data_IF_390272198061
#
_entry.id   IF_390272198061
#
_cell.length_a   1.000
_cell.length_b   1.000
_cell.length_c   1.000
_cell.angle_alpha   90.00
_cell.angle_beta   90.00
_cell.angle_gamma   90.00
#
_symmetry.space_group_name_H-M   'P 1'
#
loop_
_entity.id
_entity.type
_entity.pdbx_description
1 polymer ?
#
# COMPACT_ATOMS: atom_id res chain seq x y z
N UNK A 1 -10.74 0.16 -14.42
CA UNK A 1 -10.97 1.27 -13.65
C UNK A 1 -9.59 1.22 -12.82
N UNK A 2 -8.95 2.39 -13.11
CA UNK A 2 -7.56 2.54 -12.71
C UNK A 2 -8.03 3.44 -11.70
N UNK A 3 -7.92 2.72 -10.14
CA UNK A 3 -7.65 3.27 -8.77
C UNK A 3 -6.68 4.05 -8.46
N UNK A 4 -6.27 5.33 -9.32
CA UNK A 4 -5.03 5.98 -9.56
C UNK A 4 -4.92 6.08 -7.74
N UNK A 5 -4.58 5.72 -6.60
CA UNK A 5 -4.23 5.96 -5.22
C UNK A 5 -3.13 6.39 -5.37
N UNK A 6 -2.46 7.59 -5.71
CA UNK A 6 -1.06 7.99 -6.02
C UNK A 6 -0.58 8.22 -4.39
N UNK A 7 -1.31 7.83 -3.45
CA UNK A 7 -0.34 7.28 -2.28
C UNK A 7 0.61 6.66 -1.71
N UNK A 8 1.85 7.13 -1.23
CA UNK A 8 2.71 6.44 -1.08
C UNK A 8 2.82 6.10 0.40
N UNK A 9 3.64 4.54 0.01
CA UNK A 9 4.27 4.13 2.16
C UNK A 9 3.89 5.44 3.03
N UNK A 10 4.76 6.25 2.85
CA UNK A 10 5.01 7.81 3.63
C UNK A 10 3.77 7.77 3.84
N UNK A 11 2.63 8.19 3.55
CA UNK A 11 1.53 8.80 3.33
C UNK A 11 0.72 8.10 4.18
N UNK A 12 0.45 6.74 4.11
CA UNK A 12 -0.21 5.98 4.34
C UNK A 12 0.36 5.49 5.79
N UNK A 13 2.21 6.33 6.47
CA UNK A 13 1.99 5.57 7.76
C UNK A 13 2.15 6.97 8.50
N UNK A 14 2.57 8.05 8.13
CA UNK A 14 1.54 9.34 8.30
C UNK A 14 0.37 9.37 8.92
N UNK A 15 -0.66 9.20 7.94
CA UNK A 15 -2.08 8.83 8.43
C UNK A 15 -2.32 7.99 9.43
N UNK A 16 -1.49 6.94 9.46
CA UNK A 16 -1.79 5.93 11.07
C UNK A 16 -1.36 6.47 11.43
N UNK A 17 0.03 7.48 12.08
CA UNK A 17 0.81 7.50 12.75
C UNK A 17 1.45 6.61 13.47
N UNK A 18 2.01 5.80 12.60
CA UNK A 18 2.73 4.82 12.64
C UNK A 18 4.18 4.98 11.70
N UNK A 19 5.01 3.83 12.75
CA UNK A 19 6.57 4.23 11.41
C UNK A 19 5.92 3.55 10.30
N UNK A 20 7.14 3.63 9.49
CA UNK A 20 6.79 2.92 8.01
C UNK A 20 7.46 1.43 7.93
N UNK A 21 8.37 1.25 9.02
CA UNK A 21 8.48 -0.32 8.97
C UNK A 21 7.21 -1.34 9.93
N UNK A 22 5.94 -0.17 10.59
CA UNK A 22 5.21 -1.16 11.29
C UNK A 22 4.11 -1.32 9.94
N UNK A 23 3.93 0.13 9.48
CA UNK A 23 3.25 -0.14 7.94
C UNK A 23 3.61 -1.16 6.97
N UNK A 24 4.98 -1.50 6.62
CA UNK A 24 5.57 -2.55 6.08
C UNK A 24 5.48 -3.63 6.78
N UNK A 25 4.94 -4.28 7.91
CA UNK A 25 5.01 -5.33 8.37
C UNK A 25 3.31 -5.66 8.78
N UNK A 26 3.04 -4.81 8.50
CA UNK A 26 1.15 -4.79 8.61
C UNK A 26 1.00 -5.28 7.09
N UNK A 27 1.67 -4.23 6.07
CA UNK A 27 1.21 -4.86 5.16
C UNK A 27 1.77 -6.14 4.19
N UNK A 28 2.74 -6.73 5.06
CA UNK A 28 3.02 -8.29 4.86
C UNK A 28 2.81 -8.87 5.12
N UNK A 29 2.11 -8.58 6.06
CA UNK A 29 1.21 -9.87 6.90
C UNK A 29 -0.67 -9.76 6.65
N UNK A 30 -0.78 -8.59 5.43
CA UNK A 30 -1.91 -8.65 4.44
C UNK A 30 -1.74 -8.69 3.33
N UNK A 31 -1.83 -10.43 3.09
CA UNK A 31 -1.23 -10.68 1.33
C UNK A 31 -2.56 -10.22 0.44
N UNK A 32 -3.43 -9.56 0.75
CA UNK A 32 -4.64 -8.72 0.04
C UNK A 32 -3.80 -7.05 -0.69
N UNK A 33 -2.73 -6.68 -0.07
CA UNK A 33 -2.59 -5.55 -0.65
C UNK A 33 -0.97 -5.44 -0.53
N UNK A 34 -0.93 -5.13 -2.30
CA UNK A 34 0.69 -5.02 -2.65
C UNK A 34 0.80 -3.30 -2.89
N UNK A 35 1.76 -3.06 -2.84
CA UNK A 35 2.68 -1.71 -3.58
C UNK A 35 3.38 -2.70 -4.87
N UNK A 36 3.18 -1.72 -6.01
CA UNK A 36 3.42 -2.28 -7.40
C UNK A 36 4.19 -0.85 -7.92
N UNK A 37 5.68 -0.86 -7.92
CA UNK A 37 6.53 0.05 -8.95
C UNK A 37 6.93 0.70 -7.90
N UNK A 38 7.50 1.55 -8.80
CA UNK A 38 9.25 2.20 -7.98
C UNK A 38 9.05 3.51 -7.92
N UNK A 39 8.92 4.44 -6.81
CA UNK A 39 9.21 6.05 -6.95
C UNK A 39 7.55 6.17 -7.34
N UNK A 40 7.64 7.61 -7.86
CA UNK A 40 6.53 8.59 -7.72
C UNK A 40 5.52 7.64 -9.03
N UNK A 41 6.09 6.41 -9.51
CA UNK A 41 5.10 5.71 -10.55
C UNK A 41 4.64 4.39 -9.98
N UNK A 42 4.90 3.98 -8.85
CA UNK A 42 4.05 2.90 -7.99
C UNK A 42 2.64 3.31 -7.71
N UNK A 43 2.24 2.20 -7.37
CA UNK A 43 0.51 1.78 -7.24
C UNK A 43 0.04 0.87 -6.20
N UNK A 44 -0.40 1.20 -5.65
CA UNK A 44 -1.33 -0.27 -4.55
C UNK A 44 -2.53 -0.93 -5.59
N UNK A 45 -1.92 -2.02 -5.68
CA UNK A 45 -3.37 -3.44 -6.04
C UNK A 45 -3.49 -4.04 -4.76
N UNK A 46 -5.03 -4.08 -4.92
CA UNK A 46 -5.34 -5.08 -3.86
C UNK A 46 -5.66 -5.91 -4.65
N UNK A 47 -5.07 -7.59 -4.31
CA UNK A 47 -5.68 -8.55 -4.29
C UNK A 47 -7.31 -8.66 -4.01
N UNK A 48 -8.26 -8.35 -4.13
CA UNK A 48 -9.13 -8.54 -4.62
C UNK A 48 -9.52 -10.31 -5.00
N UNK A 49 -9.26 -10.95 -4.49
CA UNK A 49 -9.67 -12.81 -4.56
C UNK A 49 -11.39 -12.53 -4.70
N UNK A 50 -11.33 -12.77 -5.89
CA UNK A 50 -13.68 -12.51 -6.28
C UNK A 50 -13.60 -13.92 -5.48
N UNK A 51 -14.61 -13.56 -4.08
CA UNK A 51 -15.70 -15.13 -4.40
C UNK A 51 -17.59 -13.73 -4.42
#
# INVERSE_FOLDING_TARGET
MKSNNRITRKEMAEKLSISLRSFQRIINEMDELHYVGSGNRGHWEIKNDQY
#
